data_IF_633790682340
#
_entry.id   IF_633790682340
#
_cell.length_a   1.000
_cell.length_b   1.000
_cell.length_c   1.000
_cell.angle_alpha   90.00
_cell.angle_beta   90.00
_cell.angle_gamma   90.00
#
_symmetry.space_group_name_H-M   'P 1'
#
loop_
_entity.id
_entity.type
_entity.pdbx_description
1 polymer ?
#
# COMPACT_ATOMS: atom_id res chain seq x y z
N UNK A 1 7.75 -4.77 19.14
CA UNK A 1 7.84 -5.91 18.14
C UNK A 1 6.10 -6.19 17.91
N UNK A 2 5.83 -5.39 17.04
CA UNK A 2 4.48 -5.63 16.50
C UNK A 2 4.61 -7.30 15.60
N UNK A 3 4.89 -8.12 16.15
CA UNK A 3 4.67 -9.55 14.97
C UNK A 3 3.46 -9.37 14.18
N UNK A 4 3.58 -8.85 13.02
CA UNK A 4 2.01 -9.34 11.82
C UNK A 4 1.59 -10.81 12.60
N UNK A 5 0.26 -10.84 13.09
CA UNK A 5 0.10 -12.01 13.46
C UNK A 5 -1.21 -12.90 11.93
N UNK A 6 -0.07 -14.05 12.08
CA UNK A 6 -0.53 -14.72 10.82
C UNK A 6 -1.93 -14.64 9.83
N UNK A 7 -2.14 -13.25 9.32
CA UNK A 7 -3.16 -12.99 8.50
C UNK A 7 -3.22 -13.82 6.98
N UNK A 8 -3.39 -14.78 6.71
CA UNK A 8 -3.02 -16.19 5.05
C UNK A 8 -2.08 -15.10 4.36
N UNK A 9 -1.14 -15.50 4.19
CA UNK A 9 0.15 -14.70 3.07
C UNK A 9 -0.27 -14.51 1.92
N UNK A 10 -1.60 -14.92 1.79
CA UNK A 10 -1.98 -15.06 -0.27
C UNK A 10 -2.63 -13.85 -0.12
N UNK A 11 -2.96 -12.86 0.39
CA UNK A 11 -3.92 -11.23 0.62
C UNK A 11 -2.78 -10.17 0.92
N UNK A 12 -1.29 -10.32 0.93
CA UNK A 12 -0.17 -9.43 0.32
C UNK A 12 0.18 -9.81 -0.22
N UNK A 13 -0.06 -11.31 -0.93
CA UNK A 13 0.94 -11.71 -2.38
C UNK A 13 -0.51 -10.84 -3.60
N UNK A 14 -1.71 -10.90 -2.97
CA UNK A 14 -2.54 -10.11 -4.03
C UNK A 14 -2.54 -8.46 -4.32
N UNK A 15 -2.51 -8.19 -3.26
CA UNK A 15 -2.17 -6.69 -3.51
C UNK A 15 -0.85 -6.05 -3.87
N UNK A 16 0.44 -7.17 -3.38
CA UNK A 16 1.64 -7.34 -4.14
C UNK A 16 1.24 -7.45 -5.65
N UNK A 17 0.85 -8.51 -5.93
CA UNK A 17 0.89 -8.98 -7.68
C UNK A 17 -0.17 -7.59 -8.59
N UNK A 18 -0.91 -6.95 -7.54
CA UNK A 18 -1.54 -6.24 -8.35
C UNK A 18 -0.67 -4.92 -8.46
N UNK A 19 0.06 -4.08 -7.28
CA UNK A 19 0.64 -3.51 -7.45
C UNK A 19 1.93 -3.77 -9.09
N UNK A 20 2.61 -4.94 -9.06
CA UNK A 20 3.36 -5.32 -10.15
C UNK A 20 2.73 -5.41 -11.35
N UNK A 21 1.37 -5.64 -11.47
CA UNK A 21 0.58 -5.32 -12.63
C UNK A 21 0.81 -3.88 -12.94
N UNK A 22 0.45 -2.72 -11.59
CA UNK A 22 0.58 -1.99 -11.94
C UNK A 22 1.60 -1.02 -12.03
N UNK A 23 2.79 -1.45 -12.38
CA UNK A 23 4.31 -1.02 -12.48
C UNK A 23 3.90 -1.09 -13.79
N UNK A 24 3.78 -2.41 -14.43
CA UNK A 24 3.76 -2.41 -15.86
C UNK A 24 2.94 -2.26 -16.57
N UNK A 25 2.28 -1.63 -16.56
CA UNK A 25 1.40 -0.41 -17.37
C UNK A 25 1.56 0.96 -16.70
N UNK A 26 2.42 1.40 -15.77
CA UNK A 26 3.14 2.47 -15.76
C UNK A 26 4.19 2.33 -16.22
N UNK A 27 5.03 1.57 -16.40
CA UNK A 27 6.16 1.68 -17.53
C UNK A 27 6.09 1.49 -19.12
N UNK A 28 4.78 1.26 -19.35
CA UNK A 28 4.02 1.52 -20.52
C UNK A 28 3.73 2.91 -20.82
N UNK A 29 2.87 3.63 -19.55
CA UNK A 29 2.72 4.67 -19.82
C UNK A 29 3.93 5.71 -20.41
N UNK A 30 5.02 5.64 -19.88
CA UNK A 30 6.20 5.91 -19.80
C UNK A 30 6.36 6.16 -21.07
N UNK A 31 6.65 4.42 -21.38
CA UNK A 31 7.40 4.33 -23.16
C UNK A 31 6.07 4.75 -24.42
N UNK A 32 4.91 5.17 -23.52
CA UNK A 32 4.00 6.03 -24.42
C UNK A 32 4.35 7.36 -24.72
N UNK A 33 4.62 7.81 -24.03
CA UNK A 33 5.56 9.78 -23.30
C UNK A 33 6.81 9.63 -24.53
N UNK A 34 7.46 8.82 -24.08
CA UNK A 34 8.65 8.91 -25.17
C UNK A 34 8.62 8.65 -26.62
N UNK A 35 7.87 7.68 -26.93
CA UNK A 35 7.02 7.30 -28.57
C UNK A 35 6.10 8.89 -29.04
N UNK A 36 5.98 9.99 -28.07
CA UNK A 36 4.81 11.10 -28.22
C UNK A 36 3.65 10.61 -28.68
N UNK A 37 3.01 9.39 -28.46
CA UNK A 37 1.61 9.00 -28.56
C UNK A 37 0.80 9.96 -28.16
N UNK A 38 -0.28 9.93 -29.02
CA UNK A 38 -1.69 10.85 -28.63
C UNK A 38 -2.23 10.69 -27.13
N UNK A 39 -2.01 12.37 -26.25
CA UNK A 39 -2.32 12.50 -25.28
C UNK A 39 -3.24 11.76 -24.96
N UNK A 40 -4.66 11.84 -25.33
CA UNK A 40 -6.14 10.86 -25.02
C UNK A 40 -5.53 9.49 -24.78
N UNK A 41 -4.87 8.88 -25.08
CA UNK A 41 -4.62 7.54 -25.34
C UNK A 41 -3.59 7.11 -23.54
N UNK A 42 -2.75 8.29 -23.47
CA UNK A 42 -1.81 8.52 -22.61
C UNK A 42 -2.18 8.52 -21.17
N UNK A 43 -3.53 9.80 -21.46
CA UNK A 43 -4.45 9.63 -20.40
C UNK A 43 -5.54 8.52 -19.93
N UNK A 44 -6.04 7.43 -21.34
CA UNK A 44 -6.78 6.78 -20.51
C UNK A 44 -5.67 5.54 -20.00
N UNK A 45 -4.47 5.17 -19.95
CA UNK A 45 -3.83 4.24 -19.87
C UNK A 45 -3.22 4.76 -18.30
N UNK A 46 -3.07 6.09 -18.09
CA UNK A 46 -2.92 6.83 -17.09
C UNK A 46 -3.91 6.46 -15.93
N UNK A 47 -5.74 6.60 -16.25
CA UNK A 47 -6.39 6.06 -15.47
C UNK A 47 -6.51 4.81 -15.19
N UNK A 48 -6.09 3.77 -16.16
CA UNK A 48 -6.29 2.10 -15.97
C UNK A 48 -5.30 2.12 -14.67
N UNK A 49 -4.12 2.77 -14.47
CA UNK A 49 -3.17 2.45 -13.53
C UNK A 49 -3.74 3.12 -12.48
N UNK A 50 -4.04 3.99 -12.03
CA UNK A 50 -4.85 4.87 -10.60
C UNK A 50 -5.95 3.91 -10.69
N UNK A 51 -6.76 3.31 -11.54
CA UNK A 51 -7.54 2.32 -11.03
C UNK A 51 -7.08 0.80 -10.60
N UNK A 52 -5.99 0.94 -10.51
CA UNK A 52 -5.34 -0.73 -10.38
C UNK A 52 -4.74 -0.02 -8.82
N UNK A 53 -4.04 1.31 -8.42
CA UNK A 53 -3.58 1.56 -7.11
C UNK A 53 -4.76 1.78 -6.34
N UNK A 54 -6.12 2.39 -6.73
CA UNK A 54 -7.10 2.31 -5.78
C UNK A 54 -7.33 0.85 -5.24
N UNK A 55 -7.55 -0.19 -6.44
CA UNK A 55 -8.07 -1.39 -5.91
C UNK A 55 -6.68 -2.17 -5.07
N UNK A 56 -5.94 -1.87 -5.05
CA UNK A 56 -4.50 -2.45 -4.00
C UNK A 56 -4.71 -2.16 -3.19
N UNK A 57 -4.77 -0.20 -2.82
CA UNK A 57 -5.13 0.36 -1.30
C UNK A 57 -6.38 -0.26 -0.71
N UNK A 58 -7.69 -0.41 -1.31
CA UNK A 58 -8.62 -0.77 -0.85
C UNK A 58 -8.32 -2.04 0.07
N UNK A 59 -7.82 -3.09 -0.95
CA UNK A 59 -7.63 -4.32 -0.34
C UNK A 59 -6.67 -4.34 1.00
N UNK A 60 -5.47 -3.83 0.75
CA UNK A 60 -4.51 -3.08 1.90
C UNK A 60 -5.62 -2.93 3.21
N UNK A 61 -6.72 -1.71 2.93
CA UNK A 61 -7.04 -1.04 4.13
C UNK A 61 -8.02 -2.24 4.67
N UNK A 62 -8.65 -2.64 3.68
CA UNK A 62 -9.66 -3.64 4.51
C UNK A 62 -8.85 -5.14 5.31
N UNK A 63 -7.99 -5.60 4.57
CA UNK A 63 -7.35 -6.30 5.78
C UNK A 63 -6.74 -5.60 7.05
N UNK A 64 -5.93 -4.55 6.84
CA UNK A 64 -6.02 -4.03 8.26
C UNK A 64 -7.08 -3.53 9.11
N UNK A 65 -8.02 -3.50 8.53
CA UNK A 65 -9.21 -3.33 9.30
C UNK A 65 -9.66 -4.46 9.86
N UNK A 66 -9.38 -5.41 9.53
CA UNK A 66 -9.86 -7.08 9.60
C UNK A 66 -8.97 -7.48 11.06
N UNK A 67 -8.01 -7.17 10.42
CA UNK A 67 -6.19 -7.96 11.74
C UNK A 67 -5.77 -6.41 12.93
N UNK A 68 -5.50 -5.65 12.33
CA UNK A 68 -5.05 -5.08 13.46
C UNK A 68 -6.28 -3.69 14.56
N UNK A 69 -6.91 -3.97 13.57
CA UNK A 69 -7.97 -3.11 14.62
C UNK A 69 -9.22 -3.74 15.77
N UNK A 70 -8.93 -5.42 14.78
CA UNK A 70 -9.13 -6.41 16.17
C UNK A 70 -8.24 -6.77 17.28
N UNK A 71 -7.62 -6.88 16.77
CA UNK A 71 -6.17 -7.47 17.76
C UNK A 71 -6.09 -6.02 18.79
N UNK A 72 -5.91 -4.56 18.45
CA UNK A 72 -5.75 -3.56 19.34
C UNK A 72 -6.83 -3.58 19.80
N UNK A 73 -8.33 -3.84 19.97
CA UNK A 73 -9.75 -3.80 20.45
C UNK A 73 -9.18 -4.89 21.48
N UNK A 74 -8.42 -6.29 21.30
CA UNK A 74 -8.54 -6.69 22.44
C UNK A 74 -7.30 -6.39 23.39
N UNK A 75 -6.41 -5.37 22.90
CA UNK A 75 -4.89 -4.83 23.61
C UNK A 75 -5.58 -3.46 24.11
N UNK A 76 -6.81 -3.22 24.50
CA UNK A 76 -7.02 -1.62 24.31
C UNK A 76 -6.45 -0.58 23.81
N UNK A 77 -5.85 -0.64 22.62
CA UNK A 77 -5.18 0.54 21.51
C UNK A 77 -6.01 0.80 20.88
N UNK A 78 -7.10 0.50 20.29
CA UNK A 78 -8.25 1.16 19.38
C UNK A 78 -7.79 2.41 18.90
N UNK A 79 -7.72 3.32 20.10
CA UNK A 79 -7.38 4.75 19.71
C UNK A 79 -6.05 4.71 19.16
N UNK A 80 -4.71 4.20 19.36
CA UNK A 80 -3.64 4.69 18.74
C UNK A 80 -3.87 4.00 17.04
N UNK A 81 -4.74 2.91 16.95
CA UNK A 81 -4.74 2.60 15.49
C UNK A 81 -5.44 3.64 14.95
N UNK A 82 -7.07 3.95 15.20
CA UNK A 82 -7.55 4.67 14.66
C UNK A 82 -6.86 6.35 14.12
N UNK A 83 -6.13 7.08 15.07
CA UNK A 83 -4.99 7.70 15.05
C UNK A 83 -4.30 7.38 13.85
N UNK A 84 -3.53 6.09 13.60
CA UNK A 84 -2.39 5.80 12.56
C UNK A 84 -3.18 5.89 11.22
N UNK A 85 -4.30 5.15 11.93
CA UNK A 85 -5.39 5.18 10.00
C UNK A 85 -5.85 6.65 9.26
N UNK A 86 -6.27 7.43 10.54
CA UNK A 86 -6.69 9.19 10.06
C UNK A 86 -5.09 10.04 9.21
N UNK A 87 -4.50 9.72 10.08
CA UNK A 87 -2.96 9.99 9.74
C UNK A 87 -2.73 9.28 7.89
N UNK A 88 -2.81 8.32 7.63
CA UNK A 88 -2.80 7.75 6.45
C UNK A 88 -3.67 8.05 5.67
N UNK A 89 -4.59 8.43 5.53
CA UNK A 89 -5.75 8.60 4.91
C UNK A 89 -5.89 10.39 4.27
N UNK A 90 -5.69 11.12 5.41
CA UNK A 90 -5.98 12.59 5.39
C UNK A 90 -4.84 13.46 5.50
N UNK A 91 -3.84 12.86 5.48
CA UNK A 91 -2.51 13.99 5.31
C UNK A 91 -2.29 13.91 3.77
N UNK A 92 -2.00 14.82 3.00
CA UNK A 92 -1.67 15.44 1.95
C UNK A 92 0.05 14.96 1.62
N UNK A 93 0.30 15.31 2.78
CA UNK A 93 2.28 14.99 2.60
C UNK A 93 2.51 13.36 3.17
N UNK A 94 2.82 12.80 1.91
CA UNK A 94 3.38 11.46 2.80
C UNK A 94 4.36 11.65 3.99
N UNK A 95 3.69 10.61 4.76
CA UNK A 95 4.48 10.38 5.95
C UNK A 95 5.73 9.89 5.66
N UNK A 96 6.95 10.26 6.50
CA UNK A 96 8.32 9.84 6.39
C UNK A 96 8.24 7.62 6.61
N UNK A 97 8.63 7.36 5.78
CA UNK A 97 8.75 5.69 6.17
C UNK A 97 8.90 6.17 7.73
N UNK A 98 8.67 5.22 8.71
CA UNK A 98 8.97 4.49 9.59
C UNK A 98 10.11 3.50 9.51
N UNK A 99 11.69 4.34 9.97
CA UNK A 99 13.09 3.63 10.12
C UNK A 99 12.42 1.59 10.49
N UNK A 100 12.11 0.92 9.34
CA UNK A 100 12.47 -0.67 9.52
C UNK A 100 13.93 -0.63 10.33
N UNK A 101 13.54 -0.34 11.76
CA UNK A 101 14.00 -1.04 13.35
C UNK A 101 14.05 -2.47 12.86
N UNK A 102 14.94 -3.06 12.14
CA UNK A 102 15.57 -4.69 12.19
C UNK A 102 16.07 -4.57 13.52
N UNK A 103 16.16 -5.77 13.96
CA UNK A 103 17.14 -6.29 15.00
C UNK A 103 18.19 -6.32 14.97
N UNK A 104 19.17 -4.92 15.67
CA UNK A 104 20.70 -5.02 15.33
C UNK A 104 20.91 -6.11 15.79
N UNK A 105 21.25 -7.00 14.71
CA UNK A 105 23.03 -8.04 14.91
C UNK A 105 24.21 -7.40 15.67
N UNK A 106 23.52 -8.32 16.66
CA UNK A 106 24.78 -8.03 17.76
C UNK A 106 25.99 -7.51 17.17
N UNK A 107 27.06 -6.79 17.66
CA UNK A 107 28.72 -6.93 17.22
C UNK A 107 29.23 -8.35 18.15
N UNK A 108 29.49 -9.39 16.97
CA UNK A 108 30.74 -9.97 17.74
C UNK A 108 31.88 -10.14 16.51
#
# INVERSE_FOLDING_TARGET
>A
MATIPDGDGREHSDALQRLKSARGHLDAVIGMLEDDRYCIDVLHQLRAVEGGLVRSRRSILERHLRTCVVDAYAEGRVDDVVDELLAAFFTDRAPAPRSVVGPRRGSR
#
